data_IF_462330960307
#
_entry.id   IF_462330960307
#
_cell.length_a   1.000
_cell.length_b   1.000
_cell.length_c   1.000
_cell.angle_alpha   90.00
_cell.angle_beta   90.00
_cell.angle_gamma   90.00
#
_symmetry.space_group_name_H-M   'P 1'
#
loop_
_entity.id
_entity.type
_entity.pdbx_description
1 polymer ?
#
# COMPACT_ATOMS: atom_id res chain seq x y z
N UNK A 1 -11.17 27.71 -36.15
CA UNK A 1 -11.07 26.76 -35.93
C UNK A 1 -10.02 26.29 -35.45
N UNK A 2 -8.75 26.59 -35.98
CA UNK A 2 -7.87 26.29 -35.26
C UNK A 2 -7.28 26.49 -33.76
N UNK A 3 -7.43 27.68 -32.96
CA UNK A 3 -7.43 28.09 -31.91
C UNK A 3 -8.33 26.71 -30.90
N UNK A 4 -9.37 25.82 -31.11
CA UNK A 4 -9.89 25.21 -30.70
C UNK A 4 -9.41 23.69 -30.62
N UNK A 5 -8.45 23.62 -31.79
CA UNK A 5 -7.51 22.40 -31.89
C UNK A 5 -6.49 22.79 -30.97
N UNK A 6 -6.19 23.14 -31.06
CA UNK A 6 -4.54 23.89 -29.67
C UNK A 6 -4.99 24.03 -28.23
N UNK A 7 -6.12 24.50 -28.09
CA UNK A 7 -6.63 24.47 -26.63
C UNK A 7 -7.27 23.22 -26.30
N UNK A 8 -7.62 22.56 -27.36
CA UNK A 8 -7.86 20.64 -27.01
C UNK A 8 -6.89 20.27 -26.49
N UNK A 9 -5.63 20.51 -27.95
CA UNK A 9 -4.28 19.50 -27.27
C UNK A 9 -3.41 20.17 -26.02
N UNK A 10 -3.48 21.56 -25.72
CA UNK A 10 -2.95 21.84 -24.41
C UNK A 10 -3.83 21.52 -23.10
N UNK A 11 -5.02 21.38 -23.61
CA UNK A 11 -6.02 20.81 -22.42
C UNK A 11 -5.79 19.17 -22.24
N UNK A 12 -5.55 18.21 -22.96
CA UNK A 12 -5.18 16.79 -23.22
C UNK A 12 -3.95 16.70 -22.99
N UNK A 13 -2.36 17.98 -22.65
CA UNK A 13 -1.66 18.21 -22.14
C UNK A 13 -1.75 18.00 -20.61
N UNK A 14 -2.51 19.30 -20.40
CA UNK A 14 -2.31 19.50 -19.15
C UNK A 14 -3.46 18.19 -18.00
N UNK A 15 -4.47 17.95 -18.80
CA UNK A 15 -5.03 16.53 -18.39
C UNK A 15 -4.15 15.30 -18.18
N UNK A 16 -3.13 15.08 -19.45
CA UNK A 16 -2.56 14.32 -19.57
C UNK A 16 -1.06 14.17 -18.11
N UNK A 17 -0.94 15.46 -17.76
CA UNK A 17 -0.07 15.83 -17.15
C UNK A 17 -0.59 16.10 -15.50
N UNK A 18 -1.81 16.53 -15.30
CA UNK A 18 -2.58 16.33 -14.05
C UNK A 18 -2.96 14.88 -13.62
N UNK A 19 -3.68 14.27 -14.76
CA UNK A 19 -4.23 12.90 -14.51
C UNK A 19 -3.17 11.66 -14.22
N UNK A 20 -2.21 12.51 -13.93
CA UNK A 20 -1.10 11.45 -13.27
C UNK A 20 -0.58 12.32 -12.03
N UNK A 21 -1.04 13.35 -11.64
CA UNK A 21 -0.88 13.87 -10.99
C UNK A 21 -2.34 13.33 -9.09
N UNK A 22 -3.18 13.71 -9.95
CA UNK A 22 -4.01 12.67 -8.98
C UNK A 22 -3.55 11.00 -9.19
N UNK A 23 -4.01 10.94 -7.94
CA UNK A 23 -3.23 9.15 -8.08
C UNK A 23 -4.75 8.79 -8.42
N UNK A 24 -4.87 8.15 -9.88
CA UNK A 24 -5.94 7.68 -10.15
C UNK A 24 -6.30 7.13 -8.96
N UNK A 25 -7.70 6.90 -8.37
CA UNK A 25 -8.31 5.89 -7.68
C UNK A 25 -8.80 4.77 -8.82
N UNK A 26 -7.90 4.65 -9.24
CA UNK A 26 -6.82 3.39 -9.63
C UNK A 26 -6.30 3.01 -8.62
N UNK A 27 -6.29 3.30 -7.24
CA UNK A 27 -5.87 2.14 -6.53
C UNK A 27 -6.62 0.70 -6.97
N UNK A 28 -5.66 0.09 -6.98
CA UNK A 28 -5.65 -1.35 -8.34
C UNK A 28 -6.81 -1.85 -7.06
N UNK A 29 -7.87 -2.06 -7.37
CA UNK A 29 -8.93 -2.38 -6.40
C UNK A 29 -8.22 -4.08 -6.32
N UNK A 30 -8.13 -4.34 -5.02
CA UNK A 30 -7.32 -5.61 -4.69
C UNK A 30 -7.92 -6.68 -5.61
N UNK A 31 -7.32 -7.31 -6.73
CA UNK A 31 -8.26 -8.16 -7.38
C UNK A 31 -8.56 -9.06 -6.29
N UNK A 32 -10.46 -9.33 -6.23
CA UNK A 32 -10.93 -10.33 -5.52
C UNK A 32 -11.03 -11.44 -5.82
N UNK A 33 -10.09 -12.06 -5.83
CA UNK A 33 -9.88 -13.82 -5.53
C UNK A 33 -10.07 -13.95 -3.87
N UNK A 34 -11.56 -14.72 -4.01
CA UNK A 34 -11.62 -15.46 -3.01
C UNK A 34 -12.21 -15.37 -1.95
N UNK A 35 -12.60 -13.96 -1.58
CA UNK A 35 -12.97 -13.56 -0.17
C UNK A 35 -14.45 -12.74 0.44
N UNK A 36 -15.18 -12.64 -1.12
CA UNK A 36 -16.59 -11.95 -1.04
C UNK A 36 -17.59 -12.17 0.25
N UNK A 37 -16.95 -12.92 0.89
CA UNK A 37 -17.86 -13.74 1.48
C UNK A 37 -18.28 -13.49 3.23
N UNK A 38 -16.91 -13.04 3.69
CA UNK A 38 -16.46 -12.84 5.16
C UNK A 38 -16.82 -11.07 5.40
N UNK A 39 -17.59 -10.47 6.16
CA UNK A 39 -18.22 -9.20 6.06
C UNK A 39 -17.23 -8.45 7.28
N UNK A 40 -16.45 -9.00 8.41
CA UNK A 40 -15.67 -9.11 9.14
C UNK A 40 -13.93 -8.30 8.25
N UNK A 41 -13.63 -9.32 7.42
CA UNK A 41 -12.60 -9.41 6.33
C UNK A 41 -12.99 -7.59 5.61
N UNK A 42 -14.48 -7.87 5.14
CA UNK A 42 -14.80 -6.74 4.54
C UNK A 42 -14.34 -5.34 5.16
N UNK A 43 -15.17 -5.13 6.24
CA UNK A 43 -14.76 -3.83 7.09
C UNK A 43 -13.38 -3.52 7.87
N UNK A 44 -12.75 -4.59 7.75
CA UNK A 44 -11.16 -4.19 8.31
C UNK A 44 -10.43 -3.42 7.13
N UNK A 45 -11.15 -3.68 5.80
CA UNK A 45 -10.56 -3.28 4.56
C UNK A 45 -10.70 -2.11 4.37
N UNK A 46 -12.02 -1.85 4.23
CA UNK A 46 -13.25 -0.25 4.52
C UNK A 46 -12.28 0.56 5.45
N UNK A 47 -12.29 0.19 6.44
CA UNK A 47 -10.83 0.67 7.64
C UNK A 47 -9.54 0.96 7.07
N UNK A 48 -9.43 -0.25 6.34
CA UNK A 48 -7.66 0.50 5.94
C UNK A 48 -7.31 1.12 4.98
N UNK A 49 -8.78 0.90 3.84
CA UNK A 49 -8.73 2.23 2.70
C UNK A 49 -8.42 3.22 3.30
N UNK A 50 -9.29 3.88 4.08
CA UNK A 50 -9.72 5.56 4.88
C UNK A 50 -8.37 5.83 5.75
N UNK A 51 -7.40 4.92 6.26
CA UNK A 51 -6.30 4.83 7.02
C UNK A 51 -4.99 5.15 5.71
N UNK A 52 -5.00 4.37 4.43
CA UNK A 52 -4.27 4.70 3.62
C UNK A 52 -3.99 6.19 3.03
N UNK A 53 -5.56 6.43 2.69
CA UNK A 53 -5.83 8.05 2.31
C UNK A 53 -5.33 8.80 3.03
N UNK A 54 -5.23 8.62 4.61
CA UNK A 54 -5.15 9.21 5.89
C UNK A 54 -3.03 9.06 6.04
N UNK A 55 -2.54 8.94 5.00
CA UNK A 55 -0.79 8.49 4.57
C UNK A 55 -0.20 9.59 5.05
N UNK A 56 0.75 9.43 6.30
CA UNK A 56 1.94 10.36 6.95
C UNK A 56 2.77 9.11 6.79
N UNK A 57 4.37 9.65 6.44
CA UNK A 57 5.35 9.13 6.17
C UNK A 57 5.75 8.26 7.31
N UNK A 58 6.14 9.41 7.92
CA UNK A 58 6.37 9.22 9.69
C UNK A 58 5.95 8.38 10.79
N UNK A 59 4.61 7.83 10.20
CA UNK A 59 3.54 7.00 11.30
C UNK A 59 3.86 5.68 11.16
N UNK A 60 4.02 5.53 12.56
CA UNK A 60 4.02 3.70 12.69
C UNK A 60 2.88 3.43 13.08
N UNK A 61 2.50 2.23 12.54
CA UNK A 61 1.47 1.44 12.72
C UNK A 61 1.89 0.53 14.60
N UNK A 62 0.52 0.83 15.39
CA UNK A 62 0.83 0.00 16.24
C UNK A 62 -0.02 -0.88 16.53
N UNK A 63 -0.15 -2.24 17.21
CA UNK A 63 -1.15 -2.55 17.95
C UNK A 63 -0.82 -3.56 18.69
N UNK A 64 -1.68 -4.00 19.54
CA UNK A 64 -1.60 -4.45 20.92
C UNK A 64 -2.43 -5.60 21.11
N UNK A 65 -1.80 -6.59 21.59
CA UNK A 65 -2.96 -7.22 22.49
C UNK A 65 -2.87 -7.00 23.61
N UNK A 66 -4.33 -7.14 23.92
CA UNK A 66 -4.58 -6.97 25.71
C UNK A 66 -5.33 -8.50 26.30
N UNK A 67 -4.95 -8.31 27.31
CA UNK A 67 -5.09 -9.27 28.36
C UNK A 67 -6.90 -9.46 28.57
N UNK A 68 -7.19 -10.26 29.63
CA UNK A 68 -9.05 -10.03 29.78
C UNK A 68 -9.27 -8.99 30.99
N UNK A 69 -7.65 -8.31 31.64
CA UNK A 69 -7.92 -7.38 32.75
C UNK A 69 -7.71 -6.13 31.77
N UNK A 70 -7.26 -5.79 30.73
CA UNK A 70 -7.11 -4.86 29.92
C UNK A 70 -5.36 -4.60 29.85
N UNK A 71 -4.39 -5.05 30.76
CA UNK A 71 -3.50 -5.20 30.28
C UNK A 71 -2.37 -5.32 28.78
N UNK A 72 -1.94 -4.51 28.71
CA UNK A 72 -1.47 -4.45 27.46
C UNK A 72 0.01 -5.94 27.19
N UNK A 73 -0.22 -7.15 26.82
CA UNK A 73 0.79 -8.20 26.71
C UNK A 73 1.81 -8.21 25.85
N UNK A 74 1.08 -7.27 24.41
CA UNK A 74 2.32 -7.52 23.38
C UNK A 74 2.24 -6.85 22.65
N UNK A 75 2.82 -5.67 22.00
CA UNK A 75 2.92 -4.54 21.21
C UNK A 75 3.58 -4.72 19.95
N UNK A 76 3.06 -4.78 18.88
CA UNK A 76 3.76 -4.60 17.39
C UNK A 76 3.95 -3.45 16.83
N UNK A 77 5.21 -2.98 16.47
CA UNK A 77 5.08 -1.54 15.93
C UNK A 77 5.92 -1.67 14.59
N UNK A 78 5.13 -1.22 13.73
CA UNK A 78 5.98 -1.12 12.49
C UNK A 78 5.83 0.08 11.73
N UNK A 79 6.76 0.87 10.96
CA UNK A 79 6.44 1.68 10.16
C UNK A 79 5.62 1.74 8.97
N UNK A 80 4.42 2.55 8.59
CA UNK A 80 3.83 2.34 7.61
C UNK A 80 4.89 3.03 6.22
N UNK A 81 6.22 3.24 6.03
CA UNK A 81 6.79 3.34 5.02
C UNK A 81 7.36 1.75 4.39
N UNK A 82 7.40 0.74 5.34
CA UNK A 82 8.09 -0.50 5.15
C UNK A 82 6.74 -1.16 4.63
N UNK A 83 5.53 -0.75 5.15
CA UNK A 83 4.50 -1.60 4.27
C UNK A 83 4.00 -1.62 3.27
N UNK A 84 5.16 -0.29 2.21
CA UNK A 84 4.82 -0.33 0.63
C UNK A 84 5.90 -1.34 0.40
N UNK A 85 5.81 -2.45 -0.54
CA UNK A 85 6.27 -2.55 -1.52
C UNK A 85 6.65 -2.46 -2.80
N UNK A 86 7.00 -2.88 -3.67
CA UNK A 86 7.10 -2.61 -5.10
C UNK A 86 7.47 -3.89 -6.01
N UNK A 87 6.31 -4.35 -6.67
CA UNK A 87 6.71 -5.41 -7.67
C UNK A 87 7.95 -5.55 -8.53
N UNK A 88 8.16 -4.34 -8.53
CA UNK A 88 9.85 -4.65 -8.97
C UNK A 88 11.25 -4.71 -8.07
N UNK A 89 10.69 -5.00 -6.99
CA UNK A 89 11.36 -5.38 -5.88
C UNK A 89 11.35 -6.82 -5.34
N UNK A 90 12.93 -7.56 -5.59
CA UNK A 90 13.26 -9.16 -5.45
C UNK A 90 12.42 -9.56 -4.30
N UNK A 91 13.09 -8.40 -2.93
CA UNK A 91 12.97 -8.96 -2.35
C UNK A 91 12.29 -7.31 -1.24
N UNK A 92 11.18 -7.77 -0.79
CA UNK A 92 11.12 -6.66 0.67
C UNK A 92 11.09 -7.04 2.41
N UNK A 93 11.85 -6.03 2.85
CA UNK A 93 12.20 -6.34 3.99
C UNK A 93 11.10 -5.93 4.94
N UNK A 94 10.85 -6.09 6.02
CA UNK A 94 9.63 -5.33 6.99
C UNK A 94 9.87 -5.52 8.61
N UNK A 95 11.09 -4.44 8.86
CA UNK A 95 11.50 -4.80 10.85
C UNK A 95 10.14 -4.68 11.70
N UNK A 96 9.38 -5.78 12.15
CA UNK A 96 9.08 -5.25 12.82
C UNK A 96 9.53 -4.98 14.50
N UNK A 97 9.39 -4.28 15.41
CA UNK A 97 9.26 -4.21 16.66
C UNK A 97 8.42 -4.74 17.71
N UNK A 98 8.51 -5.84 18.23
CA UNK A 98 7.77 -6.25 19.18
C UNK A 98 8.60 -6.31 20.67
N UNK A 99 7.12 -5.78 21.31
CA UNK A 99 7.54 -5.43 23.15
C UNK A 99 6.55 -6.00 23.40
N UNK A 100 6.87 -7.48 23.91
CA UNK A 100 6.39 -8.68 25.36
C UNK A 100 6.40 -7.87 26.77
N UNK A 101 5.00 -7.26 27.23
CA UNK A 101 5.19 -7.39 28.86
C UNK A 101 4.34 -8.23 29.25
N UNK A 102 4.84 -9.52 29.33
CA UNK A 102 3.41 -10.61 30.09
C UNK A 102 3.90 -11.37 31.25
N UNK A 103 3.38 -11.74 32.20
CA UNK A 103 3.76 -12.72 32.77
C UNK A 103 3.93 -13.94 32.89
N UNK A 104 2.91 -14.32 31.39
CA UNK A 104 3.05 -15.73 30.69
C UNK A 104 4.12 -15.57 29.61
N UNK A 105 4.43 -16.73 29.02
CA UNK A 105 5.54 -17.20 27.86
C UNK A 105 4.20 -17.09 26.52
N UNK A 106 4.66 -16.21 25.70
CA UNK A 106 4.32 -15.75 24.63
C UNK A 106 5.10 -16.38 23.01
N UNK A 107 4.22 -17.36 22.36
CA UNK A 107 4.37 -17.37 21.02
C UNK A 107 3.55 -16.47 20.13
N UNK A 108 4.72 -15.74 19.23
CA UNK A 108 4.22 -15.00 18.25
C UNK A 108 4.95 -15.94 16.74
N UNK A 109 3.63 -16.13 15.94
CA UNK A 109 3.98 -16.45 14.25
C UNK A 109 3.50 -15.65 13.84
N UNK A 110 3.63 -15.57 12.65
CA UNK A 110 3.04 -14.69 11.31
C UNK A 110 2.74 -15.42 10.24
N UNK A 111 1.88 -14.40 9.49
CA UNK A 111 0.99 -15.66 7.82
C UNK A 111 0.92 -14.58 6.97
N UNK A 112 0.57 -14.77 5.98
CA UNK A 112 -0.04 -14.03 4.64
C UNK A 112 -1.61 -14.17 4.62
N UNK A 113 -2.52 -13.35 4.41
CA UNK A 113 -3.92 -14.00 3.79
C UNK A 113 -3.99 -14.19 2.48
N UNK A 114 -3.27 -13.18 2.04
CA UNK A 114 -3.30 -13.93 0.27
C UNK A 114 -1.52 -14.42 -0.05
N UNK A 115 -1.65 -15.51 -0.80
CA UNK A 115 -0.18 -15.72 -1.11
C UNK A 115 0.24 -15.65 -2.66
N UNK A 116 -0.74 -14.70 -3.16
CA UNK A 116 -0.87 -14.13 -4.60
C UNK A 116 -0.13 -13.06 -5.12
N UNK A 117 -0.18 -11.64 -3.75
CA UNK A 117 0.90 -10.81 -4.29
C UNK A 117 2.07 -10.74 -3.40
N UNK A 118 2.31 -11.79 -2.62
CA UNK A 118 3.16 -11.54 -1.78
C UNK A 118 3.73 -13.10 -1.42
N UNK A 119 4.93 -13.66 -0.83
CA UNK A 119 5.32 -14.99 -0.58
C UNK A 119 6.28 -14.54 0.52
N UNK A 120 6.33 -15.55 1.31
CA UNK A 120 7.51 -15.38 2.59
C UNK A 120 8.88 -16.13 1.66
N UNK A 121 9.74 -15.19 1.88
CA UNK A 121 11.34 -15.74 1.65
C UNK A 121 11.79 -17.12 2.22
N UNK A 122 11.23 -16.97 3.84
CA UNK A 122 11.58 -17.73 5.00
C UNK A 122 10.16 -17.17 5.92
N UNK A 123 9.56 -18.53 6.70
CA UNK A 123 9.06 -18.54 7.82
C UNK A 123 9.19 -18.68 9.08
N UNK A 124 9.08 -17.73 9.71
CA UNK A 124 9.87 -17.82 11.16
C UNK A 124 8.94 -18.22 12.38
N UNK A 125 8.93 -18.26 13.35
CA UNK A 125 7.92 -18.03 14.89
C UNK A 125 8.98 -17.70 15.67
N UNK A 126 8.15 -17.09 16.81
CA UNK A 126 9.18 -16.95 18.02
C UNK A 126 8.88 -16.92 19.49
N UNK A 127 9.56 -17.50 20.20
CA UNK A 127 8.95 -17.81 21.71
C UNK A 127 9.85 -17.15 22.34
N UNK A 128 8.90 -15.82 23.43
CA UNK A 128 8.91 -15.15 24.49
C UNK A 128 9.20 -15.54 25.73
N UNK A 129 10.00 -15.47 26.01
CA UNK A 129 10.08 -15.42 27.47
C UNK A 129 8.74 -14.77 28.72
N UNK A 130 8.63 -15.01 29.76
CA UNK A 130 8.03 -13.97 30.39
C UNK A 130 8.34 -13.25 31.39
N UNK A 131 8.32 -11.79 31.43
CA UNK A 131 9.44 -10.59 31.52
C UNK A 131 8.47 -9.30 30.47
N UNK A 132 9.74 -8.76 30.46
CA UNK A 132 10.14 -7.54 29.68
C UNK A 132 10.88 -7.84 28.25
N UNK A 133 10.21 -8.07 27.16
CA UNK A 133 11.15 -8.32 26.07
C UNK A 133 11.23 -7.57 24.90
N UNK A 134 12.21 -7.22 23.89
CA UNK A 134 11.89 -6.16 22.92
C UNK A 134 12.93 -6.97 21.87
N UNK A 135 12.25 -7.48 20.77
CA UNK A 135 12.75 -8.20 19.91
C UNK A 135 12.60 -7.50 18.48
N UNK A 136 13.18 -7.24 17.11
CA UNK A 136 12.69 -7.06 16.10
C UNK A 136 12.79 -8.27 15.39
N UNK A 137 11.93 -8.61 14.47
CA UNK A 137 11.52 -9.54 13.88
C UNK A 137 11.88 -8.75 12.28
N UNK A 138 12.58 -9.75 12.01
CA UNK A 138 12.99 -9.16 10.45
C UNK A 138 12.14 -10.07 9.61
N UNK A 139 10.88 -9.77 8.69
CA UNK A 139 9.89 -10.75 7.54
C UNK A 139 10.58 -10.60 6.05
N UNK A 140 11.46 -11.37 5.56
CA UNK A 140 11.67 -11.39 4.35
C UNK A 140 10.38 -11.85 3.38
N UNK A 141 9.91 -10.68 2.13
CA UNK A 141 9.00 -11.07 1.54
C UNK A 141 8.89 -10.92 0.06
N UNK A 142 8.92 -11.65 -0.74
CA UNK A 142 9.06 -11.70 -2.18
C UNK A 142 7.78 -11.10 -2.54
N UNK A 143 7.95 -9.89 -3.85
CA UNK A 143 6.69 -9.22 -4.17
C UNK A 143 6.60 -10.29 -5.50
N UNK A 144 5.15 -10.37 -5.78
CA UNK A 144 4.42 -11.32 -6.83
C UNK A 144 3.46 -10.42 -8.15
N UNK A 145 3.07 -9.92 -7.44
CA UNK A 145 1.89 -9.41 -7.92
C UNK A 145 1.66 -8.03 -7.11
N UNK A 146 0.70 -7.22 -8.10
CA UNK A 146 0.24 -5.85 -7.64
C UNK A 146 -0.83 -6.11 -6.58
N UNK A 147 -1.34 -5.98 -5.45
CA UNK A 147 -2.32 -6.30 -4.30
C UNK A 147 -2.09 -5.63 -3.60
N UNK A 148 -3.53 -5.61 -2.66
CA UNK A 148 -3.32 -5.84 -1.15
C UNK A 148 -3.60 -7.06 -0.17
N UNK A 149 -2.21 -7.13 0.79
CA UNK A 149 -2.73 -8.32 1.60
C UNK A 149 -2.11 -8.22 3.08
N UNK A 150 -3.27 -8.80 3.93
CA UNK A 150 -2.43 -8.67 4.80
C UNK A 150 -1.74 -9.38 5.80
N UNK A 151 -0.51 -9.15 6.56
CA UNK A 151 0.40 -9.84 7.32
C UNK A 151 -0.36 -9.84 8.84
N UNK A 152 -0.77 -11.07 8.81
CA UNK A 152 -0.90 -11.33 10.31
C UNK A 152 -0.56 -12.37 11.04
N UNK A 153 -0.06 -11.41 12.40
CA UNK A 153 0.68 -11.88 13.65
C UNK A 153 -0.61 -12.69 14.54
N UNK A 154 -0.32 -13.91 14.80
CA UNK A 154 -0.68 -15.04 15.76
C UNK A 154 -0.06 -14.87 16.72
N UNK A 155 -0.59 -14.31 18.01
CA UNK A 155 -0.46 -14.39 19.22
C UNK A 155 -0.90 -15.66 20.28
N UNK A 156 -0.45 -16.55 20.79
CA UNK A 156 -0.96 -17.19 21.70
C UNK A 156 0.17 -17.44 23.00
N UNK A 157 -0.87 -18.37 23.84
CA UNK A 157 0.41 -18.65 24.98
C UNK A 157 1.38 -19.78 24.80
N UNK A 158 2.50 -19.64 25.23
CA UNK A 158 3.45 -20.64 25.25
C UNK A 158 3.57 -21.79 26.53
N UNK A 159 3.87 -22.45 26.43
CA UNK A 159 4.43 -23.72 27.66
C UNK A 159 5.61 -22.66 28.21
N UNK A 160 5.54 -23.02 29.26
CA UNK A 160 7.16 -22.51 29.99
C UNK A 160 8.13 -23.20 30.00
N UNK A 161 9.56 -22.83 28.92
CA UNK A 161 10.70 -23.38 28.87
C UNK A 161 11.82 -23.10 29.58
N UNK A 162 12.56 -23.46 29.60
CA UNK A 162 13.87 -23.66 31.00
C UNK A 162 14.54 -22.43 30.52
N UNK A 163 14.68 -22.07 29.40
CA UNK A 163 14.50 -20.94 28.82
C UNK A 163 14.63 -18.96 28.75
N UNK A 164 15.80 -18.79 29.74
CA UNK A 164 15.10 -16.98 29.86
C UNK A 164 15.42 -15.88 28.69
N UNK A 165 15.88 -16.71 27.38
CA UNK A 165 16.02 -15.32 26.17
C UNK A 165 14.55 -16.15 25.03
N UNK A 166 14.80 -15.03 24.43
CA UNK A 166 13.97 -15.20 23.18
C UNK A 166 14.61 -16.42 22.23
N UNK A 167 13.65 -17.25 21.96
CA UNK A 167 14.32 -18.27 20.84
C UNK A 167 13.17 -18.11 19.59
N UNK A 168 14.11 -17.85 18.05
CA UNK A 168 13.58 -17.95 17.02
C UNK A 168 13.49 -19.63 15.92
N UNK A 169 12.69 -19.86 15.63
CA UNK A 169 12.54 -21.28 15.21
C UNK A 169 12.23 -21.28 13.35
N UNK A 170 12.82 -21.40 12.78
CA UNK A 170 12.63 -21.32 11.47
C UNK A 170 11.64 -22.98 11.38
N UNK A 171 10.57 -22.29 10.31
CA UNK A 171 9.29 -23.05 9.91
C UNK A 171 9.77 -23.80 8.64
N UNK A 172 10.55 -24.71 8.40
CA UNK A 172 10.96 -25.77 7.30
C UNK A 172 9.56 -26.41 6.76
N UNK A 173 9.25 -26.67 5.82
CA UNK A 173 7.93 -27.80 5.52
C UNK A 173 8.14 -29.35 5.65
N UNK A 174 9.16 -29.54 7.02
CA UNK A 174 9.05 -30.44 7.38
C UNK A 174 7.92 -30.91 8.59
N UNK A 175 8.01 -32.36 8.91
CA UNK A 175 6.80 -32.10 9.68
C UNK A 175 6.87 -32.09 10.82
N UNK A 176 8.14 -32.76 11.28
CA UNK A 176 8.91 -32.04 12.85
C UNK A 176 8.70 -31.26 13.19
N UNK A 177 9.61 -29.66 12.55
CA UNK A 177 8.69 -28.35 13.16
C UNK A 177 7.57 -28.22 12.90
N UNK A 178 6.90 -28.60 12.35
CA UNK A 178 5.25 -27.94 12.86
C UNK A 178 5.02 -28.58 13.71
N UNK A 179 5.03 -29.97 14.39
CA UNK A 179 5.01 -30.85 15.29
C UNK A 179 5.35 -29.92 16.64
N UNK A 180 6.59 -29.24 16.02
CA UNK A 180 7.32 -28.89 17.73
C UNK A 180 6.81 -27.50 17.62
N UNK A 181 6.54 -26.90 16.92
CA UNK A 181 5.66 -25.53 16.53
C UNK A 181 4.24 -25.89 17.99
N UNK A 182 3.80 -26.77 17.55
CA UNK A 182 2.34 -27.45 18.00
C UNK A 182 2.45 -27.64 19.22
N UNK A 183 3.40 -28.17 20.00
CA UNK A 183 3.57 -28.78 20.59
C UNK A 183 4.29 -27.92 21.81
N UNK A 184 4.59 -26.46 20.97
CA UNK A 184 4.89 -25.11 22.09
C UNK A 184 4.02 -24.23 22.72
N UNK A 185 2.84 -24.35 22.18
CA UNK A 185 1.56 -24.09 22.17
C UNK A 185 0.62 -24.05 23.36
N UNK A 186 -0.04 -23.25 24.65
CA UNK A 186 -1.10 -23.86 24.81
C UNK A 186 -2.16 -24.12 24.15
N UNK A 187 -3.16 -25.24 24.63
CA UNK A 187 -4.53 -25.75 23.83
C UNK A 187 -5.22 -24.82 23.98
N UNK A 188 -5.70 -24.10 25.32
CA UNK A 188 -6.66 -22.88 25.78
C UNK A 188 -5.96 -22.13 26.81
N UNK A 189 -6.07 -21.14 26.67
CA UNK A 189 -5.12 -20.13 27.32
C UNK A 189 -6.78 -19.08 28.01
N UNK A 190 -5.88 -18.87 29.56
CA UNK A 190 -6.98 -17.94 30.25
C UNK A 190 -6.76 -16.60 30.29
N UNK A 191 -5.32 -16.68 29.34
CA UNK A 191 -4.57 -15.16 29.66
C UNK A 191 -4.62 -14.17 28.11
N UNK A 192 -4.41 -15.51 27.09
CA UNK A 192 -4.68 -14.30 26.09
C UNK A 192 -5.94 -15.31 25.09
N UNK A 193 -6.49 -14.33 24.44
CA UNK A 193 -7.36 -14.93 23.78
C UNK A 193 -7.08 -15.86 22.73
N UNK A 194 -7.71 -16.82 22.30
CA UNK A 194 -7.26 -18.17 21.50
C UNK A 194 -7.31 -17.39 20.04
N UNK A 195 -8.14 -15.97 19.82
CA UNK A 195 -7.92 -15.09 18.81
C UNK A 195 -7.37 -14.00 18.54
N UNK A 196 -6.20 -13.90 19.71
CA UNK A 196 -5.40 -12.84 19.81
C UNK A 196 -4.89 -12.74 17.99
N UNK A 197 -5.26 -11.78 17.01
CA UNK A 197 -4.86 -11.79 16.01
C UNK A 197 -4.34 -10.30 15.26
N UNK A 198 -3.24 -10.13 15.10
CA UNK A 198 -2.76 -8.56 14.89
C UNK A 198 -2.28 -8.83 13.27
N UNK A 199 -3.21 -8.13 12.17
CA UNK A 199 -3.22 -7.68 11.01
C UNK A 199 -2.39 -6.13 10.57
N UNK A 200 -1.36 -6.39 9.76
CA UNK A 200 -0.85 -4.95 9.40
C UNK A 200 -1.13 -5.59 7.90
N UNK A 201 -1.90 -4.58 7.05
CA UNK A 201 -1.81 -3.93 5.74
C UNK A 201 -0.84 -3.96 4.94
N UNK A 202 -0.46 -4.87 4.13
CA UNK A 202 0.91 -4.71 3.32
C UNK A 202 0.49 -4.62 1.75
N UNK A 203 0.79 -3.12 1.08
CA UNK A 203 0.52 -3.21 -0.20
C UNK A 203 1.31 -3.05 -1.08
N UNK A 204 1.16 -3.61 -2.55
CA UNK A 204 2.86 -4.30 -3.57
C UNK A 204 1.85 -3.09 -4.43
N UNK A 205 2.85 -2.14 -4.61
CA UNK A 205 2.36 -1.43 -5.19
C UNK A 205 2.98 -1.58 -6.66
N UNK A 206 2.86 -1.03 -8.44
CA UNK A 206 3.16 -1.46 -9.71
C UNK A 206 4.91 -0.07 -9.19
N UNK A 207 5.90 -1.00 -9.50
CA UNK A 207 7.41 -0.46 -9.75
C UNK A 207 6.75 0.63 -10.93
N UNK A 208 6.76 1.68 -10.82
CA UNK A 208 7.06 2.46 -12.30
C UNK A 208 8.38 1.82 -13.74
N UNK A 209 7.81 1.03 -14.59
CA UNK A 209 8.47 0.29 -15.52
C UNK A 209 9.48 1.70 -16.23
N UNK A 210 10.35 1.01 -16.61
CA UNK A 210 11.16 2.34 -17.09
C UNK A 210 10.40 2.09 -18.95
N UNK A 211 9.62 1.39 -19.65
CA UNK A 211 8.59 1.49 -20.47
C UNK A 211 7.44 2.45 -20.10
N UNK A 212 7.34 2.52 -19.15
CA UNK A 212 5.92 3.98 -18.80
C UNK A 212 6.91 5.06 -18.98
N UNK A 213 7.88 5.33 -18.24
CA UNK A 213 8.41 6.79 -18.82
C UNK A 213 8.96 6.97 -19.59
N UNK A 214 9.67 5.62 -20.92
CA UNK A 214 10.05 5.74 -22.21
C UNK A 214 8.48 6.30 -22.45
N UNK A 215 7.61 5.88 -22.84
CA UNK A 215 6.15 5.44 -23.01
C UNK A 215 5.92 7.44 -23.13
N UNK A 216 6.13 7.80 -21.65
CA UNK A 216 5.31 9.31 -21.10
C UNK A 216 6.43 10.78 -22.02
N UNK A 217 7.68 10.26 -21.85
CA UNK A 217 8.83 10.96 -22.89
C UNK A 217 8.27 11.16 -24.21
N UNK A 218 8.16 10.07 -24.78
CA UNK A 218 7.67 10.26 -26.03
C UNK A 218 6.44 10.66 -26.33
N UNK A 219 5.31 10.75 -25.59
CA UNK A 219 4.07 11.28 -26.17
C UNK A 219 4.19 12.71 -25.56
N UNK A 220 4.39 13.04 -24.27
CA UNK A 220 5.24 14.83 -24.24
C UNK A 220 6.18 15.27 -25.43
N UNK A 221 7.02 14.42 -25.80
CA UNK A 221 7.69 15.09 -26.65
C UNK A 221 7.02 15.26 -28.81
N UNK A 222 5.84 13.97 -28.90
CA UNK A 222 5.31 14.22 -29.99
C UNK A 222 4.64 15.53 -30.24
N UNK A 223 3.64 15.93 -28.63
CA UNK A 223 2.96 16.50 -28.64
C UNK A 223 3.08 17.98 -28.44
N UNK A 224 4.37 17.84 -27.77
CA UNK A 224 5.30 19.41 -27.91
C UNK A 224 5.17 20.03 -29.54
N UNK A 225 5.68 18.93 -30.44
CA UNK A 225 6.25 18.81 -31.74
C UNK A 225 5.17 19.52 -32.52
N UNK A 226 3.75 18.78 -32.40
CA UNK A 226 2.81 19.07 -32.85
C UNK A 226 2.47 20.25 -32.75
N UNK A 227 2.36 20.74 -31.24
CA UNK A 227 1.77 22.01 -30.72
C UNK A 227 2.88 23.33 -31.74
N UNK A 228 3.93 22.72 -31.64
CA UNK A 228 4.95 23.97 -31.86
C UNK A 228 4.52 24.07 -33.63
N UNK A 229 4.74 22.84 -34.60
CA UNK A 229 4.49 23.15 -36.35
C UNK A 229 3.28 23.73 -36.47
N UNK A 230 2.26 23.11 -35.39
CA UNK A 230 0.94 24.08 -35.66
C UNK A 230 0.91 25.66 -35.09
N UNK A 231 2.21 26.38 -33.99
CA UNK A 231 1.95 27.10 -33.97
C UNK A 231 3.41 27.75 -34.99
N UNK A 232 3.68 27.57 -35.85
CA UNK A 232 4.91 27.97 -37.14
C UNK A 232 4.29 28.48 -38.36
N UNK A 233 3.02 27.32 -38.50
CA UNK A 233 1.88 27.61 -39.36
C UNK A 233 1.11 28.96 -39.57
N UNK A 234 1.29 29.46 -38.40
CA UNK A 234 0.51 30.92 -38.03
C UNK A 234 1.49 32.25 -38.77
N UNK A 235 1.00 32.70 -39.70
CA UNK A 235 1.69 33.70 -40.60
C UNK A 235 1.18 34.78 -39.38
N UNK A 236 2.83 35.33 -38.49
CA UNK A 236 2.96 36.43 -38.19
C UNK A 236 2.14 38.11 -38.72
N UNK A 237 1.77 38.33 -39.58
CA UNK A 237 1.22 39.17 -40.02
C UNK A 237 -0.35 39.26 -39.77
N UNK A 238 -0.86 37.99 -40.12
CA UNK A 238 -2.50 37.73 -39.37
C UNK A 238 -2.23 37.86 -37.93
N UNK A 239 -1.49 37.64 -37.43
CA UNK A 239 -1.49 37.24 -35.77
C UNK A 239 -1.77 38.50 -35.39
N UNK A 240 -0.69 39.78 -35.99
CA UNK A 240 -0.94 41.14 -35.55
C UNK A 240 -2.54 42.27 -35.88
N UNK A 241 -2.92 41.20 -37.21
CA UNK A 241 -4.31 41.81 -37.29
C UNK A 241 -5.53 41.02 -36.25
N UNK A 242 -5.51 39.88 -36.06
CA UNK A 242 -6.29 39.08 -35.01
C UNK A 242 -5.83 40.23 -33.22
N UNK A 243 -4.64 40.82 -33.18
CA UNK A 243 -4.57 41.00 -32.04
C UNK A 243 -5.38 42.59 -31.57
N UNK A 244 -5.60 43.47 -32.94
CA UNK A 244 -6.21 44.43 -32.69
C UNK A 244 -7.72 44.42 -32.68
N UNK A 245 -8.14 43.17 -33.30
CA UNK A 245 -9.67 42.62 -32.41
C UNK A 245 -9.64 41.48 -31.84
N UNK A 246 -9.35 41.50 -30.45
CA UNK A 246 -9.64 40.09 -29.87
C UNK A 246 -10.96 39.92 -29.39
N UNK A 247 -12.11 40.29 -30.20
CA UNK A 247 -13.54 39.85 -30.06
C UNK A 247 -13.82 38.29 -30.32
N UNK A 248 -13.01 37.94 -31.11
CA UNK A 248 -13.13 36.33 -31.57
C UNK A 248 -12.69 35.57 -30.66
N UNK A 249 -11.26 35.80 -30.81
CA UNK A 249 -10.70 34.59 -29.48
C UNK A 249 -10.87 34.94 -28.10
N UNK A 250 -11.85 35.89 -27.29
CA UNK A 250 -12.06 36.57 -26.39
C UNK A 250 -13.62 35.98 -26.02
N UNK A 251 -14.38 35.99 -26.65
CA UNK A 251 -15.49 34.89 -27.05
C UNK A 251 -15.24 33.23 -27.27
N UNK A 252 -14.05 32.60 -27.97
CA UNK A 252 -14.07 31.48 -27.95
C UNK A 252 -13.49 31.26 -26.17
N UNK A 253 -12.69 32.31 -25.88
CA UNK A 253 -12.42 31.80 -24.65
C UNK A 253 -13.18 31.59 -23.18
N UNK A 254 -13.99 32.60 -22.95
CA UNK A 254 -15.10 32.56 -22.36
C UNK A 254 -16.17 31.64 -22.55
N UNK A 255 -16.05 30.82 -23.59
CA UNK A 255 -17.31 29.79 -24.00
C UNK A 255 -16.72 28.55 -23.30
N UNK A 256 -15.49 28.38 -23.53
CA UNK A 256 -14.00 27.19 -23.50
C UNK A 256 -14.33 27.16 -21.85
N UNK A 257 -13.80 28.06 -21.00
CA UNK A 257 -13.92 27.87 -19.83
C UNK A 257 -14.48 28.35 -18.78
N UNK A 258 -15.33 28.99 -19.66
CA UNK A 258 -16.61 29.90 -18.55
C UNK A 258 -17.83 28.49 -18.72
N UNK A 259 -18.39 28.66 -19.68
CA UNK A 259 -19.34 27.35 -20.30
C UNK A 259 -19.24 26.04 -20.11
N UNK A 260 -18.20 25.24 -20.30
CA UNK A 260 -18.04 23.80 -20.20
C UNK A 260 -17.56 23.46 -18.40
N UNK A 261 -16.98 23.76 -17.51
CA UNK A 261 -17.14 23.83 -16.60
C UNK A 261 -18.22 23.72 -15.55
N UNK A 262 -18.78 24.77 -16.22
CA UNK A 262 -20.10 25.25 -15.57
C UNK A 262 -21.25 23.70 -15.35
N UNK A 263 -21.56 23.48 -17.04
CA UNK A 263 -22.43 22.92 -17.37
C UNK A 263 -21.96 21.19 -16.79
N UNK A 264 -20.40 21.04 -16.03
CA UNK A 264 -20.02 19.86 -15.88
C UNK A 264 -20.41 19.91 -14.06
N UNK A 265 -20.62 20.99 -13.56
CA UNK A 265 -20.93 20.35 -12.02
C UNK A 265 -23.15 20.97 -12.16
N UNK A 266 -23.92 20.52 -13.02
CA UNK A 266 -24.99 21.01 -13.31
C UNK A 266 -25.33 19.74 -13.21
#
# INVERSE_FOLDING_TARGET
MWQLYCYSSLLLIILAYDCQGIPADDSPLPMEFGLKLDSKTQNARKGFDLTLAEYSENETYLQRVRNWMNETLLEIRIEKSSLRLYDNMETGRIDCAVVSNSTVPLTVSYDLDSIHAMRFQNRSWYWLPNGNNKLSIPVHLLTQQIGLSYLRFWVREAFRKNYTAVQSYELNSSNEAKNHYFSSIVRSSVVVNDTALLGFPVVVLRGQGVVQIVFRVVVVTMVTIFTFTMGCELDPELLKMYARRPVGPAIGFCCQFIIMPLVSRL
#
